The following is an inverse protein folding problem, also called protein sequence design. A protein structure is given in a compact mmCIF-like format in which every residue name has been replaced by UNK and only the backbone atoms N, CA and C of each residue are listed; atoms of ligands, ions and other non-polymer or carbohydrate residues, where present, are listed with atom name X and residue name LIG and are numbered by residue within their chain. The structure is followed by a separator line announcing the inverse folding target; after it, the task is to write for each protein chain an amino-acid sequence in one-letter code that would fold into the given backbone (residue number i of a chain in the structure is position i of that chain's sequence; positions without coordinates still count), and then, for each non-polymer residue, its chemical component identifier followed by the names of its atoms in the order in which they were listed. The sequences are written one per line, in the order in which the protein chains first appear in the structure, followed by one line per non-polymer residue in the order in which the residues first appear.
data_IF_966521785242
#
_entry.id   IF_966521785242
#
_cell.length_a   1.000
_cell.length_b   1.000
_cell.length_c   1.000
_cell.angle_alpha   90.00
_cell.angle_beta   90.00
_cell.angle_gamma   90.00
#
_symmetry.space_group_name_H-M   'P 1'
#
loop_
_entity.id
_entity.type
_entity.pdbx_description
1 polymer ?
#
# COMPACT_ATOMS: atom_id res chain seq x y z
N UNK A 1 -9.93 18.71 -9.21
CA UNK A 1 -9.37 17.80 -9.99
C UNK A 1 -7.80 16.89 -8.80
N UNK A 2 -7.53 17.82 -8.30
CA UNK A 2 -6.39 17.61 -7.21
C UNK A 2 -6.97 16.23 -6.24
N UNK A 3 -8.05 16.28 -6.04
CA UNK A 3 -8.73 15.54 -4.71
C UNK A 3 -9.24 13.91 -5.16
N UNK A 4 -9.22 13.83 -6.37
CA UNK A 4 -9.57 12.18 -6.60
C UNK A 4 -7.95 11.25 -7.13
N UNK A 5 -6.82 12.30 -7.26
CA UNK A 5 -5.63 12.00 -7.07
C UNK A 5 -5.53 11.27 -5.99
N UNK A 6 -5.87 11.81 -4.65
CA UNK A 6 -5.16 11.49 -3.49
C UNK A 6 -6.01 10.33 -3.44
N UNK A 7 -6.76 9.61 -3.38
CA UNK A 7 -7.74 8.60 -3.27
C UNK A 7 -7.54 7.16 -3.99
N UNK A 8 -6.22 7.36 -5.08
CA UNK A 8 -6.13 6.09 -5.10
C UNK A 8 -4.09 6.39 -5.82
N UNK A 9 -4.03 7.86 -4.99
CA UNK A 9 -2.39 7.48 -4.73
C UNK A 9 -2.13 6.48 -3.77
N UNK A 10 -0.67 6.12 -4.32
CA UNK A 10 -0.04 4.92 -3.79
C UNK A 10 0.65 5.38 -2.40
N UNK A 11 0.84 6.52 -1.99
CA UNK A 11 1.45 6.99 -0.72
C UNK A 11 0.66 6.93 0.91
N UNK A 12 -0.63 7.31 0.28
CA UNK A 12 -1.92 7.31 1.80
C UNK A 12 -2.32 5.80 2.05
N UNK A 13 -2.40 4.93 0.59
CA UNK A 13 -2.77 3.81 0.85
C UNK A 13 -2.00 2.99 1.13
N UNK A 14 -0.51 3.19 1.34
CA UNK A 14 0.72 2.30 1.57
C UNK A 14 0.85 2.74 2.99
N UNK A 15 0.78 4.08 3.79
CA UNK A 15 1.19 3.84 4.50
C UNK A 15 -0.29 3.95 6.27
N UNK A 16 -1.65 4.06 5.44
CA UNK A 16 -2.82 3.89 6.04
C UNK A 16 -2.38 1.91 6.14
N UNK A 17 -2.11 1.33 5.32
CA UNK A 17 -2.05 -0.44 5.47
C UNK A 17 -0.87 -0.63 5.90
N UNK A 18 0.14 0.46 6.11
CA UNK A 18 1.06 0.11 7.15
C UNK A 18 1.01 0.01 8.34
N UNK A 19 0.20 1.48 8.66
CA UNK A 19 0.10 1.54 10.14
C UNK A 19 -1.27 0.43 10.45
N UNK A 20 -1.90 -0.04 9.76
CA UNK A 20 -3.18 -0.92 10.06
C UNK A 20 -2.42 -2.48 10.10
N UNK A 21 -0.92 -2.94 9.68
CA UNK A 21 -0.27 -3.79 10.03
C UNK A 21 0.24 -3.95 10.90
N UNK A 22 1.02 -2.70 11.57
CA UNK A 22 1.13 -2.43 13.06
C UNK A 22 0.79 -2.71 13.62
N UNK A 23 -0.73 -1.90 13.59
CA UNK A 23 -2.16 -2.46 14.93
C UNK A 23 -2.52 -3.59 14.74
N UNK A 24 -1.92 -4.72 13.99
CA UNK A 24 -2.22 -6.34 13.74
C UNK A 24 -3.43 -6.13 13.27
N UNK A 25 -4.31 -4.83 12.64
CA UNK A 25 -5.27 -5.49 11.58
C UNK A 25 -5.24 -5.95 10.52
N UNK A 26 -4.77 -6.97 10.39
CA UNK A 26 -3.66 -7.89 9.40
C UNK A 26 -4.73 -7.33 8.15
N UNK A 27 -6.26 -7.87 8.23
CA UNK A 27 -7.15 -7.65 6.90
C UNK A 27 -7.42 -6.42 6.09
N UNK A 28 -7.77 -5.42 7.24
CA UNK A 28 -7.63 -4.58 6.53
C UNK A 28 -6.18 -3.41 5.68
N UNK A 29 -5.36 -3.97 6.50
CA UNK A 29 -4.26 -3.93 5.82
C UNK A 29 -3.55 -3.99 4.73
N UNK A 30 -4.00 -5.65 4.11
CA UNK A 30 -4.13 -6.02 3.00
C UNK A 30 -4.84 -5.64 1.76
N UNK A 31 -6.28 -5.19 2.55
CA UNK A 31 -6.79 -4.07 1.65
C UNK A 31 -6.18 -3.05 0.62
N UNK A 32 -5.82 -2.21 1.64
CA UNK A 32 -5.23 -0.75 1.57
C UNK A 32 -3.74 -0.63 0.72
N UNK A 33 -2.90 -2.04 1.23
CA UNK A 33 -1.87 -2.42 0.55
C UNK A 33 -2.25 -3.06 -0.95
N UNK A 34 -3.16 -3.74 -1.35
CA UNK A 34 -3.39 -3.87 -2.58
C UNK A 34 -4.07 -2.95 -3.52
N UNK A 35 -4.66 -2.14 -2.85
CA UNK A 35 -5.45 -0.77 -3.18
C UNK A 35 -4.11 0.28 -3.83
N UNK A 36 -2.96 0.43 -3.02
CA UNK A 36 -1.75 1.13 -3.36
C UNK A 36 -1.16 0.33 -4.26
N UNK A 37 -1.02 -1.25 -4.42
CA UNK A 37 -0.20 -1.63 -5.39
C UNK A 37 -0.85 -1.38 -6.43
N UNK A 38 -2.38 -1.52 -6.61
CA UNK A 38 -2.95 -1.20 -8.22
C UNK A 38 -2.83 0.31 -8.49
N UNK A 39 -2.39 1.53 -7.63
CA UNK A 39 -2.01 2.89 -7.81
C UNK A 39 -1.31 2.74 -9.28
N UNK A 40 -2.10 3.71 -9.96
CA UNK A 40 -1.08 4.23 -11.26
C UNK A 40 0.66 4.89 -11.14
N UNK A 41 1.43 4.45 -11.82
CA UNK A 41 2.81 5.31 -11.28
C UNK A 41 2.65 6.44 -12.02
N UNK A 42 3.31 7.40 -11.11
CA UNK A 42 3.46 9.03 -10.98
C UNK A 42 4.74 9.24 -12.00
N UNK A 43 4.13 9.90 -13.18
CA UNK A 43 5.79 10.19 -14.11
C UNK A 43 6.84 11.12 -13.38
N UNK A 44 6.57 11.67 -12.27
CA UNK A 44 7.08 12.43 -11.74
C UNK A 44 7.87 11.95 -10.65
N UNK A 45 7.50 10.53 -10.17
CA UNK A 45 7.93 9.80 -8.94
C UNK A 45 8.44 8.32 -9.64
N UNK A 46 8.82 8.09 -10.18
CA UNK A 46 9.06 6.39 -11.46
C UNK A 46 10.00 5.90 -9.96
N UNK A 47 10.78 6.40 -9.56
CA UNK A 47 11.53 6.29 -8.57
C UNK A 47 11.29 5.76 -7.16
N UNK A 48 10.74 6.84 -7.01
CA UNK A 48 9.87 6.51 -5.76
C UNK A 48 9.27 5.43 -5.24
N UNK A 49 8.12 5.56 -6.31
CA UNK A 49 7.36 4.58 -6.63
C UNK A 49 7.61 3.36 -7.25
N UNK A 50 8.33 3.27 -7.70
CA UNK A 50 9.24 1.90 -7.56
C UNK A 50 9.92 1.05 -6.30
N UNK A 51 10.46 1.85 -5.21
CA UNK A 51 11.04 1.25 -4.21
C UNK A 51 9.84 0.79 -3.27
N UNK A 52 8.80 1.72 -3.27
CA UNK A 52 7.64 1.62 -2.57
C UNK A 52 6.51 0.81 -2.94
N UNK A 53 6.65 0.36 -4.23
CA UNK A 53 6.02 -0.64 -4.55
C UNK A 53 6.23 -2.61 -3.92
N UNK A 54 8.32 -2.24 -4.18
CA UNK A 54 8.47 -3.52 -3.30
C UNK A 54 8.29 -3.40 -2.22
N UNK A 55 7.96 -2.65 -1.08
CA UNK A 55 7.62 -2.20 0.33
C UNK A 55 6.22 -3.15 0.56
N UNK A 56 5.54 -2.77 -0.62
CA UNK A 56 4.16 -2.61 -0.39
C UNK A 56 3.90 -4.68 -0.40
N UNK A 57 4.96 -5.23 -1.44
CA UNK A 57 5.11 -6.13 -1.71
C UNK A 57 5.36 -7.00 -0.53
N UNK A 58 6.12 -6.66 0.15
CA UNK A 58 6.99 -7.51 1.44
C UNK A 58 5.17 -7.18 2.37
N UNK A 59 4.91 -6.31 2.63
CA UNK A 59 3.84 -6.16 3.70
C UNK A 59 2.80 -6.83 3.45
N UNK A 60 2.54 -7.16 1.64
CA UNK A 60 1.64 -8.16 1.31
C UNK A 60 1.72 -9.88 1.79
N UNK A 61 2.96 -9.80 1.58
CA UNK A 61 3.69 -11.15 1.57
C UNK A 61 3.67 -11.24 3.26
N UNK A 62 3.88 -10.69 3.92
CA UNK A 62 3.74 -10.97 5.57
C UNK A 62 2.42 -11.08 6.24
N UNK A 63 1.63 -10.08 5.62
CA UNK A 63 0.45 -9.80 6.16
C UNK A 63 -0.57 -10.88 5.64
N UNK A 64 -0.10 -11.70 4.74
CA UNK A 64 -0.85 -13.10 4.14
C UNK A 64 -0.86 -13.84 5.05
N UNK A 65 0.24 -14.15 5.26
CA UNK A 65 1.09 -15.00 6.92
C UNK A 65 0.25 -15.10 7.91
N UNK A 66 -0.05 -13.65 8.40
CA UNK A 66 -0.48 -13.23 9.58
C UNK A 66 -1.94 -13.99 9.52
N UNK A 67 -2.30 -13.33 8.48
CA UNK A 67 -4.25 -13.53 8.30
C UNK A 67 -4.33 -15.42 8.07
N UNK A 68 -3.23 -16.17 8.00
CA UNK A 68 -3.52 -17.50 7.62
C UNK A 68 -3.98 -18.72 8.79
N UNK A 69 -2.54 -17.68 9.75
CA UNK A 69 -2.47 -18.42 11.39
C UNK A 69 -3.17 -18.20 11.90
#
# INVERSE_FOLDING_TARGET
MAFLLLKTDVDPNYFYGEFLYDEGEYEMSYEYLHKAQKAPARKARLIADKYRQNEIQVLLTEGRKKISL
#
